data_IF_935875855916
#
_entry.id   IF_935875855916
#
_cell.length_a   1.000
_cell.length_b   1.000
_cell.length_c   1.000
_cell.angle_alpha   90.00
_cell.angle_beta   90.00
_cell.angle_gamma   90.00
#
_symmetry.space_group_name_H-M   'P 1'
#
loop_
_entity.id
_entity.type
_entity.pdbx_description
1 polymer ?
#
# COMPACT_ATOMS: atom_id res chain seq x y z
N UNK A 1 -20.63 -26.05 68.14
CA UNK A 1 -18.84 -25.96 67.40
C UNK A 1 -18.15 -24.86 67.44
N UNK A 2 -16.70 -25.21 67.27
CA UNK A 2 -15.83 -24.37 67.52
C UNK A 2 -15.03 -23.26 66.23
N UNK A 3 -15.12 -22.11 66.99
CA UNK A 3 -13.79 -21.02 66.65
C UNK A 3 -14.03 -20.27 65.17
N UNK A 4 -13.82 -18.63 65.35
CA UNK A 4 -13.14 -17.98 65.18
C UNK A 4 -11.98 -17.80 64.51
N UNK A 5 -12.07 -16.39 63.99
CA UNK A 5 -11.34 -15.10 63.23
C UNK A 5 -9.92 -15.58 63.02
N UNK A 6 -9.47 -15.45 61.80
CA UNK A 6 -8.46 -14.22 62.01
C UNK A 6 -7.95 -14.41 60.35
N UNK A 7 -7.97 -13.00 59.61
CA UNK A 7 -7.37 -12.81 58.33
C UNK A 7 -5.77 -12.21 58.31
N UNK A 8 -5.20 -12.80 57.80
CA UNK A 8 -4.28 -11.15 57.08
C UNK A 8 -4.06 -11.41 55.87
N UNK A 9 -4.20 -10.62 54.58
CA UNK A 9 -3.17 -9.60 54.19
C UNK A 9 -2.22 -10.58 53.61
N UNK A 10 -1.94 -9.30 52.13
CA UNK A 10 -0.65 -9.78 51.15
C UNK A 10 -0.80 -10.96 50.63
N UNK A 11 -0.76 -10.44 49.22
CA UNK A 11 -0.25 -9.33 47.96
C UNK A 11 -0.84 -9.45 46.69
N UNK A 12 -1.02 -8.11 46.43
CA UNK A 12 -1.73 -7.83 45.02
C UNK A 12 -0.29 -8.11 44.15
N UNK A 13 -0.46 -9.16 43.05
CA UNK A 13 0.53 -9.23 42.04
C UNK A 13 -0.58 -8.27 41.00
N UNK A 14 -0.72 -7.42 40.78
CA UNK A 14 -0.75 -6.91 39.53
C UNK A 14 -0.41 -7.02 38.40
N UNK A 15 -0.93 -8.32 37.37
CA UNK A 15 -0.16 -8.47 36.16
C UNK A 15 -0.29 -7.03 35.28
N UNK A 16 0.36 -6.14 35.38
CA UNK A 16 0.22 -5.27 34.43
C UNK A 16 1.59 -5.60 33.02
N UNK A 17 1.46 -7.07 32.73
CA UNK A 17 2.22 -7.43 31.76
C UNK A 17 1.99 -6.62 30.66
N UNK A 18 2.49 -5.22 30.38
CA UNK A 18 2.41 -4.58 29.53
C UNK A 18 2.14 -5.37 27.91
N UNK A 19 1.16 -5.20 27.26
CA UNK A 19 1.25 -5.72 25.70
C UNK A 19 1.82 -3.83 24.71
N UNK A 20 2.83 -4.08 25.73
CA UNK A 20 4.33 -3.01 24.20
C UNK A 20 4.40 -4.05 23.61
N UNK A 21 3.47 -5.06 23.11
CA UNK A 21 3.89 -5.80 21.65
C UNK A 21 4.10 -5.06 20.14
N UNK A 22 5.40 -4.48 20.40
CA UNK A 22 6.08 -4.39 19.31
C UNK A 22 5.86 -2.81 18.31
N UNK A 23 6.18 -1.91 18.66
CA UNK A 23 6.62 -0.88 19.08
C UNK A 23 8.02 -0.94 18.26
N UNK A 24 8.43 -1.02 17.50
CA UNK A 24 9.97 -1.38 17.14
C UNK A 24 9.95 -2.39 15.67
N UNK A 25 9.67 -1.33 14.78
CA UNK A 25 10.41 -1.21 13.59
C UNK A 25 9.60 -1.01 12.05
N UNK A 26 9.01 0.68 12.42
CA UNK A 26 8.85 1.38 11.47
C UNK A 26 10.10 1.83 11.29
N UNK A 27 11.32 1.52 11.01
CA UNK A 27 12.42 1.82 9.95
C UNK A 27 10.72 2.78 8.97
N UNK A 28 11.15 4.02 9.35
CA UNK A 28 10.70 5.04 8.45
C UNK A 28 11.49 5.08 7.08
N UNK A 29 9.97 4.65 6.57
CA UNK A 29 9.99 4.56 4.95
C UNK A 29 11.01 5.27 4.64
N UNK A 30 11.56 4.75 3.53
CA UNK A 30 12.96 5.79 2.58
C UNK A 30 12.07 7.44 2.11
N UNK A 31 10.86 7.02 1.27
CA UNK A 31 9.96 7.99 0.88
C UNK A 31 8.94 8.80 2.03
N UNK A 32 8.49 8.01 3.00
CA UNK A 32 8.11 8.97 4.01
C UNK A 32 9.26 9.49 5.29
N UNK A 33 10.37 9.41 5.17
CA UNK A 33 11.53 9.95 5.66
C UNK A 33 12.17 11.55 5.06
N UNK A 34 12.33 11.14 3.59
CA UNK A 34 11.98 12.32 2.55
C UNK A 34 11.08 13.25 2.18
N UNK A 35 9.91 12.67 2.90
CA UNK A 35 8.87 13.41 2.82
C UNK A 35 8.89 14.99 4.13
N UNK A 36 8.77 13.50 5.43
CA UNK A 36 9.19 14.44 6.77
C UNK A 36 9.75 15.65 6.66
N UNK A 37 11.39 15.99 5.59
CA UNK A 37 12.34 16.65 6.00
C UNK A 37 11.77 17.47 5.14
N UNK A 38 10.72 17.78 4.18
CA UNK A 38 9.92 18.67 3.48
C UNK A 38 8.31 19.07 3.94
N UNK A 39 7.72 18.27 5.01
CA UNK A 39 6.48 18.59 5.25
C UNK A 39 6.03 18.56 6.40
N UNK A 40 5.24 19.32 7.15
CA UNK A 40 4.76 18.74 8.85
C UNK A 40 4.34 17.23 9.25
N UNK A 41 3.51 16.84 8.43
CA UNK A 41 3.01 15.76 8.30
C UNK A 41 3.11 14.89 7.12
N UNK A 42 3.25 13.59 6.58
CA UNK A 42 2.86 12.56 6.24
C UNK A 42 2.06 11.50 6.69
N UNK A 43 0.55 11.27 5.74
CA UNK A 43 -0.50 10.28 6.00
C UNK A 43 -0.46 8.87 5.16
N UNK A 44 0.24 7.76 5.52
CA UNK A 44 0.27 6.60 4.60
C UNK A 44 -1.06 5.90 4.56
N UNK A 45 -1.48 5.51 3.19
CA UNK A 45 -2.58 4.40 3.09
C UNK A 45 -1.99 3.43 2.07
N UNK A 46 -2.55 2.03 1.93
CA UNK A 46 -2.07 1.30 1.16
C UNK A 46 -3.62 0.78 0.56
N UNK A 47 -3.22 -0.40 -0.53
CA UNK A 47 -3.95 -0.74 -0.85
C UNK A 47 -3.49 -2.25 -1.77
N UNK A 48 -3.78 -3.32 -0.97
CA UNK A 48 -3.13 -4.52 -1.80
C UNK A 48 -3.87 -4.94 -2.43
N UNK A 49 -2.93 -5.66 -3.96
CA UNK A 49 -3.24 -6.34 -5.11
C UNK A 49 -2.56 -7.73 -5.33
N UNK A 50 -3.78 -8.25 -5.36
CA UNK A 50 -3.42 -10.47 -5.68
C UNK A 50 -4.37 -10.58 -6.65
N UNK A 51 -3.53 -10.24 -8.11
CA UNK A 51 -4.40 -11.79 -9.29
C UNK A 51 -3.72 -12.26 -9.93
N UNK A 52 -4.23 -13.69 -9.97
CA UNK A 52 -3.60 -15.19 -9.97
C UNK A 52 -4.34 -15.25 -11.34
N UNK A 53 -3.74 -15.42 -12.56
CA UNK A 53 -4.82 -16.50 -13.59
C UNK A 53 -3.99 -17.63 -13.42
N UNK A 54 -5.17 -18.50 -13.51
CA UNK A 54 -4.40 -19.88 -14.09
C UNK A 54 -4.59 -20.56 -15.61
N UNK A 55 -6.08 -20.25 -15.67
CA UNK A 55 -6.26 -20.53 -17.31
C UNK A 55 -5.94 -20.07 -18.29
N UNK A 56 -6.53 -20.26 -19.36
CA UNK A 56 -5.74 -20.00 -21.14
C UNK A 56 -7.02 -19.16 -21.62
N UNK A 57 -6.67 -18.13 -21.90
CA UNK A 57 -8.06 -17.29 -22.68
C UNK A 57 -8.65 -16.34 -21.53
N UNK A 58 -8.02 -16.40 -20.04
CA UNK A 58 -8.45 -15.28 -19.01
C UNK A 58 -7.44 -14.24 -19.28
N UNK A 59 -8.29 -12.84 -19.28
CA UNK A 59 -7.25 -12.12 -18.71
C UNK A 59 -8.17 -10.86 -17.62
N UNK A 60 -7.14 -10.63 -16.67
CA UNK A 60 -7.50 -9.42 -15.83
C UNK A 60 -6.93 -7.81 -16.09
N UNK A 61 -7.66 -7.70 -16.30
CA UNK A 61 -7.18 -5.97 -17.11
C UNK A 61 -8.54 -4.95 -16.59
N UNK A 62 -7.80 -3.95 -15.25
CA UNK A 62 -8.64 -3.36 -14.22
C UNK A 62 -8.00 -1.62 -14.24
N UNK A 63 -8.79 -0.70 -13.99
CA UNK A 63 -8.41 0.53 -13.75
C UNK A 63 -9.11 0.73 -12.26
N UNK A 64 -8.51 1.30 -11.46
CA UNK A 64 -9.08 1.49 -10.20
C UNK A 64 -8.70 3.08 -9.93
N UNK A 65 -9.75 3.60 -8.89
CA UNK A 65 -9.51 4.90 -8.37
C UNK A 65 -10.00 4.57 -6.79
N UNK A 66 -9.59 4.67 -6.39
CA UNK A 66 -8.71 4.65 -4.67
C UNK A 66 -9.68 5.89 -3.94
N UNK A 67 -10.10 5.40 -3.13
CA UNK A 67 -11.21 6.70 -2.23
C UNK A 67 -10.81 5.89 -0.48
N UNK A 68 -10.28 6.99 0.09
CA UNK A 68 -9.59 6.66 1.21
C UNK A 68 -10.93 7.51 2.05
N UNK A 69 -11.19 6.46 3.28
CA UNK A 69 -12.32 6.95 3.96
C UNK A 69 -12.16 7.07 5.88
N UNK A 70 -11.55 7.60 6.70
CA UNK A 70 -12.18 8.92 6.72
C UNK A 70 -11.35 9.65 5.59
N UNK A 71 -11.40 10.59 4.70
CA UNK A 71 -10.71 11.41 4.24
C UNK A 71 -9.60 12.16 4.56
N UNK A 72 -8.30 11.81 3.93
CA UNK A 72 -6.88 11.78 4.80
C UNK A 72 -7.07 13.34 4.89
N UNK A 73 -6.45 13.63 5.97
CA UNK A 73 -5.93 15.50 6.44
C UNK A 73 -4.63 15.78 5.53
N UNK A 74 -5.08 15.85 4.65
CA UNK A 74 -3.59 16.51 3.44
C UNK A 74 -4.01 15.97 1.84
N UNK A 75 -2.96 16.95 0.94
CA UNK A 75 -2.74 16.63 -0.19
C UNK A 75 -2.16 15.25 -0.49
N UNK A 76 -2.93 14.54 -1.55
CA UNK A 76 -2.06 13.31 -1.99
C UNK A 76 -0.47 14.09 -3.02
N UNK A 77 0.48 13.20 -2.31
CA UNK A 77 1.68 13.80 -2.62
C UNK A 77 2.19 12.90 -3.74
N UNK A 78 1.99 11.46 -3.63
CA UNK A 78 2.91 10.61 -5.09
C UNK A 78 2.02 9.03 -4.17
N UNK A 79 1.80 8.32 -5.05
CA UNK A 79 1.60 7.11 -5.33
C UNK A 79 2.78 6.36 -5.87
N UNK A 80 3.39 5.14 -4.75
CA UNK A 80 3.92 3.98 -5.16
C UNK A 80 3.82 2.74 -5.27
N UNK A 81 4.48 1.81 -5.90
CA UNK A 81 4.05 0.80 -6.42
C UNK A 81 4.87 -0.23 -5.81
N UNK A 82 4.74 -1.17 -5.41
CA UNK A 82 5.87 -1.60 -4.61
C UNK A 82 5.35 -3.97 -4.74
N UNK A 83 6.16 -3.68 -5.88
CA UNK A 83 5.83 -4.88 -6.25
C UNK A 83 6.40 -5.91 -5.54
N UNK A 84 5.71 -6.90 -4.64
CA UNK A 84 5.65 -8.27 -3.97
C UNK A 84 6.15 -9.99 -4.74
N UNK A 85 5.34 -9.57 -5.84
CA UNK A 85 5.41 -10.95 -6.43
C UNK A 85 4.61 -10.83 -8.05
N UNK A 86 5.64 -11.29 -9.05
CA UNK A 86 5.49 -10.72 -10.39
C UNK A 86 5.72 -12.57 -11.15
N UNK A 87 4.76 -12.66 -11.86
CA UNK A 87 4.87 -14.33 -13.18
C UNK A 87 4.30 -13.61 -14.34
N UNK A 88 4.91 -14.20 -15.40
CA UNK A 88 3.99 -14.56 -15.96
C UNK A 88 3.74 -13.42 -17.27
N UNK A 89 2.68 -13.03 -17.98
CA UNK A 89 2.86 -11.86 -18.17
C UNK A 89 1.76 -10.86 -17.17
N UNK A 90 2.56 -9.78 -17.05
CA UNK A 90 1.58 -8.84 -15.99
C UNK A 90 2.16 -7.55 -16.25
N UNK A 91 1.57 -5.99 -15.98
CA UNK A 91 1.85 -4.95 -15.80
C UNK A 91 0.91 -4.37 -15.27
N UNK A 92 1.28 -2.89 -14.39
CA UNK A 92 0.91 -2.14 -13.37
C UNK A 92 1.24 -0.57 -13.71
N UNK A 93 0.77 0.23 -13.64
CA UNK A 93 0.93 1.71 -13.42
C UNK A 93 -0.03 2.67 -13.69
N UNK A 94 0.36 3.74 -14.37
CA UNK A 94 -0.55 4.69 -14.52
C UNK A 94 -1.25 4.97 -16.06
N UNK A 95 -2.55 5.16 -16.16
CA UNK A 95 -2.90 5.11 -17.60
C UNK A 95 -2.14 6.61 -18.26
N UNK A 96 -1.59 6.50 -19.36
CA UNK A 96 -1.04 8.00 -19.96
C UNK A 96 -2.51 7.97 -20.77
N UNK A 97 -2.10 9.57 -20.55
CA UNK A 97 -2.81 10.79 -21.24
C UNK A 97 -4.14 11.19 -19.72
N UNK A 98 -4.43 9.78 -18.75
CA UNK A 98 -5.21 10.28 -17.83
C UNK A 98 -4.57 11.40 -16.48
N UNK A 99 -5.02 11.64 -15.49
CA UNK A 99 -4.45 12.00 -14.36
C UNK A 99 -4.18 11.37 -13.16
N UNK A 100 -2.63 11.07 -13.45
CA UNK A 100 -1.55 10.39 -12.28
C UNK A 100 -2.25 10.12 -11.47
N UNK A 101 -3.68 11.36 -10.28
CA UNK A 101 -3.22 11.54 -8.86
C UNK A 101 -4.88 10.43 -9.06
N UNK A 102 -5.58 10.12 -9.97
CA UNK A 102 -6.84 9.58 -9.98
C UNK A 102 -6.81 8.11 -10.56
N UNK A 103 -5.92 7.97 -11.32
CA UNK A 103 -6.16 6.34 -12.17
C UNK A 103 -4.93 5.86 -11.95
N UNK A 104 -4.74 4.27 -11.57
CA UNK A 104 -3.50 3.44 -11.97
C UNK A 104 -4.52 2.18 -12.54
N UNK A 105 -4.01 1.50 -13.09
CA UNK A 105 -4.21 0.42 -13.33
C UNK A 105 -3.18 -1.13 -13.70
N UNK A 106 -3.80 -2.39 -14.04
CA UNK A 106 -3.21 -3.18 -13.59
C UNK A 106 -3.42 -4.28 -14.78
N UNK A 107 -2.71 -5.08 -15.20
CA UNK A 107 -3.19 -6.39 -16.36
C UNK A 107 -2.37 -7.56 -15.51
N UNK A 108 -2.85 -8.66 -15.92
CA UNK A 108 -2.67 -9.86 -15.59
C UNK A 108 -2.96 -11.10 -16.77
N UNK A 109 -2.47 -10.90 -17.70
CA UNK A 109 -2.64 -11.91 -18.96
C UNK A 109 -1.95 -13.24 -18.93
N UNK A 110 -2.67 -14.44 -19.48
CA UNK A 110 -2.31 -15.35 -19.62
C UNK A 110 -2.21 -15.85 -21.30
N UNK A 111 -1.42 -15.29 -21.68
CA UNK A 111 -0.64 -15.63 -23.44
C UNK A 111 0.12 -16.93 -23.22
N UNK A 112 -0.25 -18.14 -24.00
CA UNK A 112 -0.27 -19.54 -24.12
C UNK A 112 -0.73 -20.42 -24.73
N UNK A 113 -0.85 -21.56 -25.36
CA UNK A 113 -1.14 -22.48 -25.83
C UNK A 113 -1.45 -23.78 -24.92
N UNK A 114 -2.58 -24.16 -25.41
CA UNK A 114 -2.68 -25.81 -23.91
C UNK A 114 -1.48 -26.76 -23.35
N UNK A 115 -0.43 -26.23 -24.18
CA UNK A 115 0.85 -26.83 -23.73
C UNK A 115 1.75 -26.16 -22.86
N UNK A 116 1.53 -24.79 -22.50
CA UNK A 116 2.51 -24.08 -22.00
C UNK A 116 1.41 -23.26 -20.74
N UNK A 117 1.17 -23.79 -19.69
CA UNK A 117 0.15 -23.43 -18.54
C UNK A 117 0.82 -22.18 -17.62
N UNK A 118 1.20 -22.18 -17.62
CA UNK A 118 2.53 -21.03 -16.46
C UNK A 118 1.14 -20.13 -16.49
N UNK A 119 0.85 -20.22 -14.93
CA UNK A 119 0.03 -19.24 -14.25
C UNK A 119 1.00 -17.80 -14.61
N UNK A 120 0.10 -16.91 -14.60
CA UNK A 120 0.27 -15.37 -14.44
C UNK A 120 -0.20 -14.64 -13.02
N UNK A 121 0.76 -14.11 -12.48
CA UNK A 121 0.40 -13.79 -11.57
C UNK A 121 0.98 -12.15 -11.15
N UNK A 122 0.20 -10.94 -10.41
CA UNK A 122 0.44 -9.88 -9.64
C UNK A 122 0.10 -10.22 -8.29
N UNK A 123 1.31 -9.48 -7.23
CA UNK A 123 1.08 -9.44 -6.00
C UNK A 123 1.86 -8.18 -5.80
N UNK A 124 1.35 -7.17 -5.34
CA UNK A 124 1.95 -5.55 -4.97
C UNK A 124 1.43 -4.59 -4.00
N UNK A 125 1.36 -3.99 -3.24
CA UNK A 125 1.20 -3.17 -2.31
C UNK A 125 1.25 -1.77 -3.09
N UNK A 126 -0.23 -0.95 -3.03
CA UNK A 126 -0.06 0.31 -3.38
C UNK A 126 0.12 1.49 -2.88
N UNK A 127 0.25 2.30 -2.51
CA UNK A 127 1.04 2.93 -1.44
C UNK A 127 0.52 4.44 -1.47
N UNK A 128 -0.08 5.08 -0.74
CA UNK A 128 -0.69 6.85 -1.15
C UNK A 128 -0.30 7.40 -0.34
N UNK A 129 0.93 8.07 -0.55
CA UNK A 129 1.55 9.64 0.28
C UNK A 129 0.63 11.10 0.43
N UNK A 130 -0.40 11.10 1.78
CA UNK A 130 -0.71 12.27 1.40
C UNK A 130 0.14 13.13 2.49
N UNK A 131 0.45 14.70 2.38
CA UNK A 131 1.30 15.54 3.44
C UNK A 131 0.43 16.80 3.32
N UNK A 132 0.97 17.52 4.61
CA UNK A 132 0.03 18.08 4.95
C UNK A 132 1.50 19.22 5.85
N UNK A 133 1.27 20.74 5.34
CA UNK A 133 2.21 22.06 6.02
C UNK A 133 3.42 21.83 5.31
N UNK A 134 3.53 22.79 4.12
CA UNK A 134 4.82 22.49 3.26
C UNK A 134 5.37 23.76 3.91
N UNK A 135 7.10 22.70 4.62
CA UNK A 135 8.09 23.86 5.37
C UNK A 135 8.52 24.97 4.12
N UNK A 136 8.61 24.50 2.87
CA UNK A 136 8.78 25.61 1.94
C UNK A 136 7.99 25.69 0.71
N UNK A 137 8.00 26.66 -0.16
CA UNK A 137 6.73 26.28 -1.49
C UNK A 137 7.45 25.37 -2.61
N UNK A 138 8.95 25.21 -2.21
CA UNK A 138 9.23 24.59 -2.87
C UNK A 138 9.46 23.39 -2.42
N UNK A 139 8.55 22.97 -1.65
CA UNK A 139 8.70 21.33 -0.99
C UNK A 139 7.32 20.55 -1.68
N UNK A 140 6.48 21.28 -2.63
CA UNK A 140 5.61 20.89 -3.66
C UNK A 140 6.45 20.18 -5.08
N UNK A 141 7.54 20.34 -4.91
CA UNK A 141 8.06 20.45 -6.43
C UNK A 141 8.74 18.72 -6.13
N UNK A 142 8.61 18.18 -4.63
CA UNK A 142 9.39 17.23 -3.88
C UNK A 142 8.24 15.76 -4.73
N UNK A 143 6.91 16.50 -4.12
CA UNK A 143 6.35 15.65 -4.81
C UNK A 143 5.88 15.11 -6.69
N UNK A 144 6.07 16.11 -7.27
CA UNK A 144 5.88 15.76 -8.76
C UNK A 144 7.25 15.09 -9.23
N UNK A 145 8.58 15.31 -8.46
CA UNK A 145 9.84 14.55 -8.70
C UNK A 145 9.52 13.73 -8.41
N UNK A 146 8.87 12.87 -7.12
CA UNK A 146 8.59 11.54 -6.80
C UNK A 146 7.80 10.83 -7.91
N UNK A 147 7.19 11.39 -8.37
CA UNK A 147 5.50 10.92 -9.03
C UNK A 147 5.95 10.65 -11.00
N UNK A 148 7.16 11.74 -11.37
CA UNK A 148 7.82 11.79 -12.27
C UNK A 148 8.92 11.01 -12.54
N UNK A 149 9.46 10.22 -11.14
CA UNK A 149 10.63 9.43 -11.68
C UNK A 149 10.73 8.54 -12.61
N UNK A 150 11.69 7.73 -13.54
CA UNK A 150 11.55 6.78 -14.25
C UNK A 150 11.78 5.67 -13.76
N UNK A 151 10.67 5.69 -12.77
CA UNK A 151 11.09 3.95 -12.29
C UNK A 151 9.68 3.08 -12.13
N UNK A 152 9.79 1.58 -12.10
CA UNK A 152 8.63 1.12 -11.53
C UNK A 152 7.77 1.36 -10.49
N UNK A 153 8.32 1.92 -9.51
CA UNK A 153 7.36 2.56 -7.88
C UNK A 153 7.07 3.31 -8.30
N UNK A 154 7.68 4.13 -9.42
CA UNK A 154 6.86 5.58 -9.64
C UNK A 154 5.37 5.20 -10.89
N UNK A 155 5.45 4.08 -11.09
CA UNK A 155 4.24 3.54 -12.21
C UNK A 155 4.51 3.69 -13.67
N UNK A 156 5.79 3.36 -13.80
CA UNK A 156 6.30 3.29 -15.00
C UNK A 156 6.06 1.57 -15.62
N UNK A 157 5.93 1.08 -14.94
CA UNK A 157 6.08 -0.57 -15.03
C UNK A 157 4.97 -1.57 -15.89
N UNK A 158 3.81 -0.34 -16.51
CA UNK A 158 2.61 -0.68 -17.20
C UNK A 158 3.12 -0.77 -18.75
N UNK A 159 2.70 -2.25 -19.63
CA UNK A 159 3.08 -2.45 -20.71
C UNK A 159 2.07 -2.97 -21.47
N UNK A 160 1.04 -3.08 -20.85
CA UNK A 160 -0.47 -3.93 -21.61
C UNK A 160 -1.37 -3.46 -21.89
N UNK A 161 -2.81 -3.85 -22.63
CA UNK A 161 -3.33 -3.31 -22.52
C UNK A 161 -4.53 -2.50 -21.43
N UNK A 162 -5.05 -1.24 -21.42
CA UNK A 162 -6.04 -0.39 -20.67
C UNK A 162 -6.94 -1.27 -20.31
N UNK A 163 -8.16 -0.77 -19.22
CA UNK A 163 -9.29 -1.09 -19.44
C UNK A 163 -10.02 0.18 -19.22
N UNK A 164 -11.24 0.82 -19.37
CA UNK A 164 -11.70 2.02 -19.24
C UNK A 164 -12.70 2.15 -18.44
N UNK A 165 -13.00 0.81 -17.67
CA UNK A 165 -13.67 0.19 -16.50
C UNK A 165 -12.87 0.62 -15.14
N UNK A 166 -13.55 1.89 -14.44
CA UNK A 166 -13.10 2.39 -13.83
C UNK A 166 -13.77 1.90 -12.37
N UNK A 167 -12.88 1.12 -11.66
CA UNK A 167 -13.24 0.29 -10.33
C UNK A 167 -12.80 1.00 -9.10
N UNK A 168 -13.52 1.13 -8.25
CA UNK A 168 -13.71 1.87 -6.87
C UNK A 168 -13.00 1.16 -6.01
N UNK A 169 -12.56 1.47 -5.05
CA UNK A 169 -12.32 0.70 -3.82
C UNK A 169 -11.43 1.36 -2.73
N UNK A 170 -11.50 0.87 -1.37
CA UNK A 170 -11.25 1.92 -0.31
C UNK A 170 -9.81 1.60 0.02
N UNK A 171 -9.35 2.93 0.76
CA UNK A 171 -7.78 2.58 1.16
C UNK A 171 -7.55 2.18 2.85
N UNK A 172 -7.31 1.60 2.65
CA UNK A 172 -6.50 1.02 4.08
C UNK A 172 -5.49 2.06 5.03
N UNK A 173 -5.64 2.37 6.18
CA UNK A 173 -4.84 3.45 6.79
C UNK A 173 -3.42 2.57 7.18
N UNK A 174 -2.19 3.18 7.22
CA UNK A 174 -1.28 2.89 7.43
C UNK A 174 -0.19 2.19 6.91
N UNK A 175 0.40 1.73 7.21
CA UNK A 175 1.85 0.51 6.21
C UNK A 175 1.03 -0.97 5.67
N UNK A 176 1.28 -1.32 4.53
CA UNK A 176 1.20 -2.76 4.33
C UNK A 176 1.62 -3.60 5.16
N UNK A 177 1.28 -4.92 5.64
CA UNK A 177 2.36 -5.61 6.69
C UNK A 177 3.61 -6.01 5.91
N UNK A 178 4.22 -6.41 6.74
CA UNK A 178 5.65 -7.33 6.14
C UNK A 178 5.09 -8.64 5.55
N UNK A 179 6.18 -8.28 4.37
CA UNK A 179 5.70 -9.93 3.51
C UNK A 179 6.07 -10.73 4.75
N UNK A 180 5.15 -12.00 4.55
CA UNK A 180 5.37 -13.37 5.69
C UNK A 180 6.60 -14.01 4.36
N UNK A 181 7.92 -14.13 5.48
CA UNK A 181 8.91 -14.92 4.93
C UNK A 181 8.66 -15.92 3.92
#
# INVERSE_FOLDING_TARGET
>A
MRREFSTPIWAIAIAVGGLLGSTAAQAADPDEAELLNHFEKVDVWHFPVDYTVRYNNQDVIVTREMVAQPAPQGALCYIRFDLIKGDGDYGYGFKPGGPRDAHWGVNVLKRGTVLDQLASRLKMDVIYFYVEGPKSEAAKAVCARKQDAPTAAAGNAYKGPWSDLVTKSRLIHGWPAAPAP
#
